data_IF_747605086021
#
_entry.id   IF_747605086021
#
_cell.length_a   1.000
_cell.length_b   1.000
_cell.length_c   1.000
_cell.angle_alpha   90.00
_cell.angle_beta   90.00
_cell.angle_gamma   90.00
#
_symmetry.space_group_name_H-M   'P 1'
#
loop_
_entity.id
_entity.type
_entity.pdbx_description
1 polymer ?
#
# COMPACT_ATOMS: atom_id res chain seq x y z
N UNK A 1 31.58 -11.47 18.94
CA UNK A 1 30.63 -10.77 18.60
C UNK A 1 30.63 -9.84 17.12
N UNK A 2 29.86 -10.03 16.26
CA UNK A 2 30.07 -10.20 14.71
C UNK A 2 30.05 -8.82 14.01
N UNK A 3 29.45 -7.90 15.08
CA UNK A 3 29.89 -6.56 14.02
C UNK A 3 31.34 -5.61 14.13
N UNK A 4 32.14 -6.35 15.28
CA UNK A 4 33.73 -6.20 14.36
C UNK A 4 34.00 -4.56 15.41
N UNK A 5 33.19 -4.57 16.40
CA UNK A 5 33.72 -3.42 18.07
C UNK A 5 34.91 -3.88 18.53
N UNK A 6 35.07 -4.77 18.94
CA UNK A 6 36.69 -5.25 19.64
C UNK A 6 37.08 -5.67 18.49
N UNK A 7 37.27 -5.77 17.67
CA UNK A 7 38.34 -6.31 16.02
C UNK A 7 39.06 -5.11 15.58
N UNK A 8 38.43 -4.08 15.87
CA UNK A 8 38.77 -2.75 14.94
C UNK A 8 37.98 -2.64 13.30
N UNK A 9 37.11 -3.44 13.05
CA UNK A 9 36.86 -3.90 11.73
C UNK A 9 36.16 -2.45 11.14
N UNK A 10 37.74 -2.66 10.20
CA UNK A 10 37.46 -0.68 9.03
C UNK A 10 36.64 -1.08 8.21
N UNK A 11 35.82 -1.68 8.01
CA UNK A 11 34.83 -1.92 7.01
C UNK A 11 33.88 -0.52 7.58
N UNK A 12 33.15 -0.13 8.39
CA UNK A 12 32.41 0.80 8.48
C UNK A 12 32.63 1.89 9.70
N UNK A 13 33.92 2.12 9.93
CA UNK A 13 34.19 3.00 10.59
C UNK A 13 34.93 4.36 9.55
N UNK A 14 34.98 3.96 8.32
CA UNK A 14 35.20 5.02 7.74
C UNK A 14 34.28 5.94 6.91
N UNK A 15 32.57 5.13 7.38
CA UNK A 15 31.46 5.97 7.07
C UNK A 15 30.99 7.21 7.73
N UNK A 16 30.58 8.40 7.60
CA UNK A 16 30.93 9.33 8.09
C UNK A 16 29.47 9.96 7.52
N UNK A 17 29.37 11.49 7.98
CA UNK A 17 28.55 12.60 7.10
C UNK A 17 28.33 12.77 6.45
N UNK A 18 29.28 12.70 5.51
CA UNK A 18 29.63 13.25 3.87
C UNK A 18 28.72 12.05 3.45
N UNK A 19 28.98 10.71 3.68
CA UNK A 19 27.69 9.24 3.06
C UNK A 19 26.20 9.19 3.74
N UNK A 20 26.43 10.32 4.51
CA UNK A 20 24.37 10.38 4.98
C UNK A 20 24.10 10.79 3.84
N UNK A 21 24.05 12.22 2.96
CA UNK A 21 23.10 12.80 2.41
C UNK A 21 23.74 12.68 0.70
N UNK A 22 24.64 11.74 0.48
CA UNK A 22 25.29 11.81 -0.72
C UNK A 22 23.92 12.06 -2.00
N UNK A 23 24.46 12.76 -3.04
CA UNK A 23 23.52 12.56 -4.48
C UNK A 23 22.83 11.12 -4.72
N UNK A 24 23.63 9.90 -4.83
CA UNK A 24 23.15 8.69 -4.84
C UNK A 24 21.81 8.32 -3.96
N UNK A 25 21.95 9.03 -2.40
CA UNK A 25 20.77 8.15 -1.31
C UNK A 25 19.82 9.25 -1.94
N UNK A 26 20.12 10.52 -1.75
CA UNK A 26 18.73 11.63 -2.42
C UNK A 26 18.08 10.72 -3.97
N UNK A 27 18.86 10.39 -5.07
CA UNK A 27 18.58 9.81 -6.18
C UNK A 27 17.75 8.58 -5.74
N UNK A 28 17.91 7.87 -4.62
CA UNK A 28 17.22 6.54 -4.60
C UNK A 28 16.16 6.76 -3.73
N UNK A 29 16.01 7.68 -2.79
CA UNK A 29 15.34 7.91 -2.11
C UNK A 29 13.98 8.50 -3.06
N UNK A 30 14.40 9.34 -3.90
CA UNK A 30 13.45 10.25 -4.77
C UNK A 30 13.23 9.04 -5.70
N UNK A 31 13.95 8.13 -6.66
CA UNK A 31 12.95 6.78 -7.10
C UNK A 31 11.97 5.98 -6.40
N UNK A 32 12.13 5.63 -5.08
CA UNK A 32 11.40 5.13 -4.69
C UNK A 32 9.95 5.87 -4.45
N UNK A 33 10.32 7.09 -4.31
CA UNK A 33 9.50 8.08 -4.06
C UNK A 33 8.34 7.96 -5.60
N UNK A 34 8.94 8.00 -6.62
CA UNK A 34 8.66 8.16 -8.08
C UNK A 34 7.88 6.44 -8.19
N UNK A 35 8.07 5.44 -7.57
CA UNK A 35 7.41 4.26 -7.89
C UNK A 35 6.76 3.82 -6.74
N UNK A 36 6.78 4.46 -5.39
CA UNK A 36 5.43 4.19 -4.22
C UNK A 36 4.20 5.03 -4.52
N UNK A 37 4.13 6.03 -5.66
CA UNK A 37 2.83 6.57 -5.54
C UNK A 37 1.76 6.01 -6.26
N UNK A 38 0.67 6.14 -6.06
CA UNK A 38 -0.71 5.27 -6.56
C UNK A 38 -1.69 6.04 -6.71
N UNK A 39 -2.10 5.74 -8.06
CA UNK A 39 -3.13 6.48 -8.62
C UNK A 39 -4.49 6.07 -8.55
N UNK A 40 -4.88 6.46 -7.70
CA UNK A 40 -6.60 5.65 -7.08
C UNK A 40 -7.49 5.84 -7.89
N UNK A 41 -7.54 7.53 -8.57
CA UNK A 41 -8.88 7.84 -9.88
C UNK A 41 -8.47 8.48 -10.57
N UNK A 42 -8.49 8.20 -12.09
CA UNK A 42 -7.75 9.36 -12.87
C UNK A 42 -9.59 10.35 -13.35
N UNK A 43 -9.26 11.35 -13.67
CA UNK A 43 -10.09 12.22 -14.32
C UNK A 43 -9.42 12.47 -15.77
N UNK A 44 -10.33 12.82 -16.79
CA UNK A 44 -9.68 13.74 -18.37
C UNK A 44 -8.84 14.57 -17.30
N UNK A 45 -7.13 13.87 -17.66
CA UNK A 45 -6.39 15.23 -17.51
C UNK A 45 -6.58 16.14 -18.31
N UNK A 46 -6.20 17.39 -18.11
CA UNK A 46 -6.18 18.63 -19.19
C UNK A 46 -4.59 19.05 -19.56
N UNK A 47 -3.73 18.38 -17.88
CA UNK A 47 -2.04 18.57 -18.74
C UNK A 47 -1.57 17.70 -16.99
N UNK A 48 -0.15 17.46 -16.85
CA UNK A 48 0.45 17.37 -15.66
C UNK A 48 1.72 18.32 -15.22
N UNK A 49 2.05 18.59 -13.87
CA UNK A 49 2.73 19.50 -13.61
C UNK A 49 2.38 19.27 -12.04
N UNK A 50 4.38 19.73 -11.48
CA UNK A 50 5.11 19.90 -10.70
C UNK A 50 5.07 20.14 -8.95
N UNK A 51 5.65 20.37 -7.98
CA UNK A 51 5.69 20.39 -7.22
C UNK A 51 5.87 21.68 -6.50
N UNK A 52 5.64 22.18 -5.40
CA UNK A 52 5.03 23.81 -5.18
C UNK A 52 6.19 24.77 -5.60
N UNK A 53 7.49 24.52 -4.95
CA UNK A 53 8.80 25.66 -5.45
C UNK A 53 9.30 25.45 -7.00
N UNK A 54 8.77 24.43 -7.42
CA UNK A 54 9.16 24.37 -9.26
C UNK A 54 7.48 24.50 -9.77
N UNK A 55 6.61 24.63 -9.43
CA UNK A 55 4.95 24.89 -9.63
C UNK A 55 5.47 26.33 -9.89
N UNK A 56 5.66 27.25 -9.50
CA UNK A 56 6.41 29.08 -9.42
C UNK A 56 7.26 28.80 -10.75
N UNK A 57 7.91 28.08 -11.15
CA UNK A 57 8.83 28.03 -12.44
C UNK A 57 7.66 28.03 -13.39
N UNK A 58 7.15 27.43 -13.75
CA UNK A 58 6.15 26.95 -14.83
C UNK A 58 4.85 27.54 -14.76
N UNK A 59 3.94 28.77 -13.21
CA UNK A 59 3.42 29.67 -14.04
C UNK A 59 3.19 30.08 -12.50
N UNK A 60 2.39 31.31 -12.70
CA UNK A 60 1.72 31.80 -11.43
C UNK A 60 0.93 31.23 -10.52
N UNK A 61 1.31 31.16 -8.93
CA UNK A 61 1.18 30.00 -7.98
C UNK A 61 0.35 30.66 -7.01
N UNK A 62 -1.09 30.36 -6.27
CA UNK A 62 -1.45 30.74 -5.47
C UNK A 62 -1.71 29.96 -4.52
N UNK A 63 -0.82 29.78 -3.34
CA UNK A 63 -1.01 28.77 -2.06
C UNK A 63 -2.14 29.43 -1.03
N UNK A 64 -2.85 28.70 -0.43
CA UNK A 64 -3.74 29.10 0.21
C UNK A 64 -3.68 27.78 1.50
N UNK A 65 -3.80 28.18 2.44
CA UNK A 65 -4.12 27.41 3.71
C UNK A 65 -5.50 27.28 3.43
N UNK A 66 -6.34 25.57 3.71
CA UNK A 66 -7.44 25.53 3.67
C UNK A 66 -7.83 25.27 5.00
N UNK A 67 -7.34 24.54 6.01
CA UNK A 67 -7.09 24.11 7.39
C UNK A 67 -6.02 24.22 7.73
N UNK A 68 -6.15 24.78 8.67
CA UNK A 68 -4.97 24.59 9.90
C UNK A 68 -4.50 23.39 10.80
N UNK A 69 -5.47 22.86 11.13
CA UNK A 69 -5.16 21.75 11.76
C UNK A 69 -6.00 20.32 10.53
N UNK A 70 -5.79 19.06 11.36
CA UNK A 70 -6.32 17.96 10.69
C UNK A 70 -7.71 17.73 11.16
N UNK A 71 -8.01 18.28 12.04
CA UNK A 71 -9.31 17.91 12.33
C UNK A 71 -10.69 18.73 12.12
N UNK A 72 -10.14 19.77 10.68
CA UNK A 72 -10.47 21.23 10.74
C UNK A 72 -11.40 22.04 11.32
N UNK A 73 -11.36 21.67 12.65
CA UNK A 73 -12.17 22.60 13.18
C UNK A 73 -12.92 24.12 13.41
N UNK A 74 -11.92 24.96 12.60
CA UNK A 74 -12.04 26.63 11.88
C UNK A 74 -11.74 26.30 10.78
N UNK A 75 -12.91 26.68 10.15
CA UNK A 75 -13.81 26.39 8.67
C UNK A 75 -13.27 28.25 8.13
N UNK A 76 -13.01 29.27 8.38
CA UNK A 76 -12.63 30.22 8.47
C UNK A 76 -11.41 30.53 7.18
N UNK A 77 -10.80 29.18 6.86
CA UNK A 77 -9.38 29.22 6.58
C UNK A 77 -10.25 28.07 4.89
N UNK A 78 -11.42 28.41 4.78
CA UNK A 78 -12.03 27.27 3.83
C UNK A 78 -12.45 28.65 2.81
N UNK A 79 -13.28 29.26 2.88
CA UNK A 79 -13.61 30.58 2.04
C UNK A 79 -12.24 31.38 1.00
N UNK A 80 -11.13 31.63 2.16
CA UNK A 80 -10.01 32.08 1.32
C UNK A 80 -9.64 31.36 0.10
N UNK A 81 -9.27 29.94 0.60
CA UNK A 81 -8.58 28.69 -0.21
C UNK A 81 -9.75 28.69 -1.18
N UNK A 82 -11.31 28.77 -0.83
CA UNK A 82 -12.20 28.49 -2.47
C UNK A 82 -12.19 29.90 -3.20
N UNK A 83 -11.54 30.82 -2.81
CA UNK A 83 -11.92 32.37 -3.53
C UNK A 83 -10.77 31.65 -5.03
N UNK A 84 -9.70 31.18 -4.56
CA UNK A 84 -8.04 31.52 -5.24
C UNK A 84 -8.59 30.53 -5.94
N UNK A 85 -9.06 29.24 -5.74
CA UNK A 85 -9.66 28.05 -6.05
C UNK A 85 -10.53 28.40 -7.47
N UNK A 86 -11.15 29.43 -7.33
CA UNK A 86 -11.99 30.06 -8.64
C UNK A 86 -11.30 30.44 -9.31
N UNK A 87 -10.17 31.52 -9.21
CA UNK A 87 -9.20 32.42 -10.32
C UNK A 87 -8.27 30.96 -10.86
N UNK A 88 -8.05 30.36 -10.08
CA UNK A 88 -7.30 29.09 -10.73
C UNK A 88 -7.79 28.40 -11.95
N UNK A 89 -6.92 27.83 -13.09
CA UNK A 89 -7.46 26.97 -14.01
C UNK A 89 -7.49 25.85 -13.68
N UNK A 90 -6.23 25.48 -12.56
CA UNK A 90 -6.39 24.05 -11.62
C UNK A 90 -6.09 24.34 -10.41
N UNK A 91 -6.63 23.35 -9.82
CA UNK A 91 -6.79 23.64 -8.23
C UNK A 91 -5.92 21.80 -7.82
N UNK A 92 -5.08 21.83 -6.82
CA UNK A 92 -4.16 20.65 -6.28
C UNK A 92 -4.73 21.54 -4.98
N UNK A 93 -5.45 19.88 -4.25
CA UNK A 93 -5.72 19.96 -2.59
C UNK A 93 -4.69 18.51 -2.24
N UNK A 94 -4.01 19.46 -1.15
CA UNK A 94 -3.03 17.88 -0.46
C UNK A 94 -3.50 18.18 0.52
N UNK A 95 -4.12 16.65 0.76
CA UNK A 95 -4.79 16.53 2.44
C UNK A 95 -4.24 15.13 2.67
N UNK A 96 -4.48 14.68 3.75
CA UNK A 96 -4.47 13.38 4.44
C UNK A 96 -4.48 13.27 5.97
N UNK A 97 -3.37 12.36 6.76
CA UNK A 97 -3.22 12.41 8.06
C UNK A 97 -1.98 12.26 8.21
N UNK A 98 -1.70 12.50 9.41
CA UNK A 98 -0.03 13.26 9.68
C UNK A 98 0.28 12.26 10.74
N UNK A 99 1.21 12.73 11.74
CA UNK A 99 2.18 12.04 12.61
C UNK A 99 1.13 12.78 13.92
N UNK A 100 0.59 13.67 14.13
CA UNK A 100 -0.68 14.13 15.18
C UNK A 100 -1.83 12.80 15.12
N UNK A 101 -2.22 12.42 14.51
CA UNK A 101 -2.91 11.13 14.22
C UNK A 101 -2.82 9.41 14.30
N UNK A 102 -1.48 9.59 13.91
CA UNK A 102 -0.97 8.12 13.67
C UNK A 102 1.03 8.12 13.89
N UNK A 103 0.89 7.92 14.93
CA UNK A 103 2.11 7.94 16.14
C UNK A 103 1.87 7.20 17.18
N UNK A 104 3.23 6.41 17.04
CA UNK A 104 3.82 5.39 18.05
C UNK A 104 3.71 6.41 19.65
N UNK A 105 2.48 5.37 20.66
CA UNK A 105 2.03 6.21 21.88
C UNK A 105 3.54 6.69 22.98
N UNK A 106 3.56 8.16 22.69
CA UNK A 106 4.13 8.77 23.41
C UNK A 106 5.24 8.10 25.02
N UNK A 107 6.54 7.82 24.37
CA UNK A 107 7.96 7.81 25.09
C UNK A 107 8.91 8.26 23.76
N UNK A 108 9.07 9.50 23.62
CA UNK A 108 9.84 9.82 22.64
C UNK A 108 9.72 11.27 22.08
N UNK A 109 9.21 12.29 23.04
CA UNK A 109 8.95 13.76 22.60
C UNK A 109 10.35 14.17 22.72
N UNK A 110 11.23 13.97 22.23
CA UNK A 110 12.67 14.43 21.98
C UNK A 110 13.78 13.90 21.20
N UNK A 111 12.98 14.05 19.66
CA UNK A 111 14.08 14.18 18.42
C UNK A 111 13.23 14.13 17.10
N UNK A 112 12.45 15.15 16.78
CA UNK A 112 12.36 15.56 15.72
C UNK A 112 11.89 17.06 15.65
N UNK A 113 13.20 17.81 15.90
CA UNK A 113 13.47 19.38 15.31
C UNK A 113 14.70 19.01 14.40
N UNK A 114 14.64 18.25 13.62
CA UNK A 114 15.67 18.68 12.32
C UNK A 114 14.88 19.01 11.40
N UNK A 115 14.34 20.37 11.01
CA UNK A 115 13.61 21.44 10.33
C UNK A 115 14.12 21.26 9.44
N UNK A 116 15.10 20.60 8.65
CA UNK A 116 16.35 20.41 7.51
C UNK A 116 15.26 19.68 6.10
N UNK A 117 14.61 20.60 5.50
CA UNK A 117 14.22 20.14 4.24
C UNK A 117 13.74 18.81 4.06
N UNK A 118 12.68 18.34 4.60
CA UNK A 118 11.57 17.78 4.03
C UNK A 118 11.19 18.25 2.26
N UNK A 119 12.07 18.41 1.67
CA UNK A 119 11.84 18.75 -0.27
C UNK A 119 10.86 17.47 -0.87
N UNK A 120 10.27 16.94 0.02
CA UNK A 120 9.30 15.32 -0.19
C UNK A 120 7.79 15.91 -0.39
N UNK A 121 7.69 17.29 -0.38
CA UNK A 121 5.81 17.17 -0.69
C UNK A 121 5.94 17.76 -2.15
N UNK A 122 4.76 17.61 -2.81
CA UNK A 122 3.85 16.03 -3.36
C UNK A 122 5.13 15.29 -4.56
N UNK A 123 5.68 14.62 -4.67
CA UNK A 123 5.87 14.04 -6.11
C UNK A 123 5.03 13.08 -6.87
N UNK A 124 3.87 13.59 -6.86
CA UNK A 124 2.87 13.31 -8.15
C UNK A 124 2.79 13.79 -9.26
N UNK A 125 3.46 14.90 -9.68
CA UNK A 125 3.05 15.49 -10.61
C UNK A 125 4.54 16.46 -11.40
N UNK A 126 5.73 15.69 -10.77
CA UNK A 126 7.12 15.80 -11.89
C UNK A 126 7.28 15.44 -12.91
N UNK A 127 6.66 16.09 -13.60
CA UNK A 127 7.76 15.71 -15.63
C UNK A 127 7.96 14.21 -15.02
N UNK A 128 7.56 13.66 -15.99
CA UNK A 128 8.16 11.88 -16.47
C UNK A 128 7.76 10.73 -15.19
N UNK A 129 7.05 10.72 -14.04
CA UNK A 129 6.51 10.02 -13.54
C UNK A 129 5.42 9.73 -13.88
N UNK A 130 5.59 8.37 -13.96
CA UNK A 130 4.19 7.36 -14.80
C UNK A 130 3.56 6.75 -13.27
N UNK A 131 2.39 6.97 -12.44
CA UNK A 131 2.35 6.37 -11.25
C UNK A 131 2.16 4.65 -11.77
N UNK A 132 3.02 4.35 -11.02
CA UNK A 132 2.67 2.69 -11.51
C UNK A 132 2.61 1.62 -10.27
N UNK A 133 2.30 2.72 -9.32
CA UNK A 133 2.43 2.01 -7.77
C UNK A 133 0.61 1.44 -7.23
N UNK A 134 0.98 0.35 -6.81
CA UNK A 134 -0.05 -0.13 -5.93
C UNK A 134 -0.59 -0.30 -4.58
N UNK A 135 -1.37 -0.21 -3.91
CA UNK A 135 -1.82 -0.05 -2.57
C UNK A 135 -1.41 -1.37 -1.74
N UNK A 136 -0.94 -0.98 -0.91
CA UNK A 136 -0.18 -2.49 -0.30
C UNK A 136 -1.20 -2.83 1.31
N UNK A 137 -2.41 -1.85 1.43
CA UNK A 137 -3.50 -2.29 2.30
C UNK A 137 -4.68 -1.88 1.54
N UNK A 138 -5.63 -2.60 1.98
CA UNK A 138 -6.86 -2.27 1.66
C UNK A 138 -7.53 -1.03 2.50
N UNK A 139 -8.13 -0.01 1.65
CA UNK A 139 -9.41 0.87 1.79
C UNK A 139 -10.35 0.76 2.63
N UNK A 140 -10.42 0.26 4.21
CA UNK A 140 -11.81 0.25 4.44
C UNK A 140 -12.72 1.22 4.23
N UNK A 141 -14.18 0.89 4.83
CA UNK A 141 -15.27 2.09 5.01
C UNK A 141 -14.91 2.72 6.64
N UNK A 142 -15.65 3.95 6.68
CA UNK A 142 -15.53 4.08 8.23
C UNK A 142 -16.17 2.91 9.21
N UNK A 143 -17.50 2.37 8.69
CA UNK A 143 -17.87 1.29 9.13
C UNK A 143 -17.06 0.26 9.91
N UNK A 144 -16.26 0.11 9.39
CA UNK A 144 -15.46 -1.07 9.75
C UNK A 144 -14.43 -0.41 11.03
N UNK A 145 -14.50 0.07 11.60
CA UNK A 145 -14.07 0.31 12.78
C UNK A 145 -14.15 -0.03 13.84
N UNK A 146 -15.93 -0.19 13.71
CA UNK A 146 -17.01 -0.37 14.38
C UNK A 146 -17.63 -1.80 14.87
N UNK A 147 -17.00 -2.52 13.76
CA UNK A 147 -17.25 -4.13 13.49
C UNK A 147 -16.78 -5.15 14.25
N UNK A 148 -15.22 -4.75 14.38
CA UNK A 148 -14.29 -5.82 15.55
C UNK A 148 -13.58 -4.65 16.49
N UNK A 149 -12.99 -4.81 17.68
CA UNK A 149 -12.07 -4.06 18.13
C UNK A 149 -10.42 -4.39 18.00
N UNK A 150 -9.93 -3.04 17.54
CA UNK A 150 -8.22 -3.45 16.86
C UNK A 150 -7.71 -4.17 17.77
N UNK A 151 -8.11 -4.39 19.13
CA UNK A 151 -6.87 -5.46 20.03
C UNK A 151 -7.32 -6.81 19.35
N UNK A 152 -8.48 -7.26 18.56
CA UNK A 152 -8.75 -8.46 18.62
C UNK A 152 -7.52 -9.13 17.17
N UNK A 153 -7.01 -10.36 17.44
CA UNK A 153 -6.04 -10.61 16.23
C UNK A 153 -6.42 -11.80 15.44
N UNK A 154 -7.52 -12.45 15.59
CA UNK A 154 -7.98 -13.37 14.40
C UNK A 154 -8.58 -12.66 13.23
N UNK A 155 -7.99 -13.29 12.00
CA UNK A 155 -7.75 -12.44 11.05
C UNK A 155 -9.23 -13.27 10.27
N UNK A 156 -9.19 -14.46 10.46
CA UNK A 156 -10.73 -15.17 9.96
C UNK A 156 -11.91 -14.39 10.23
N UNK A 157 -13.01 -14.37 9.48
CA UNK A 157 -14.33 -14.24 10.11
C UNK A 157 -14.78 -15.18 11.51
N UNK A 158 -15.31 -14.58 12.38
CA UNK A 158 -15.55 -15.22 13.60
C UNK A 158 -16.72 -15.29 13.82
N UNK A 159 -17.90 -15.71 13.10
CA UNK A 159 -19.48 -15.94 13.04
C UNK A 159 -19.64 -15.59 14.68
N UNK A 160 -19.21 -16.34 15.92
CA UNK A 160 -20.00 -16.31 17.24
C UNK A 160 -19.73 -14.83 17.40
N UNK A 161 -18.92 -13.76 17.12
CA UNK A 161 -18.79 -12.29 17.52
C UNK A 161 -19.39 -11.42 16.36
N UNK A 162 -19.53 -11.89 15.37
CA UNK A 162 -20.23 -11.66 13.97
C UNK A 162 -18.89 -10.43 13.31
N UNK A 163 -17.91 -11.03 13.45
CA UNK A 163 -16.14 -10.27 13.20
C UNK A 163 -16.11 -10.62 11.45
N UNK A 164 -16.22 -9.96 10.99
CA UNK A 164 -16.54 -10.11 9.55
C UNK A 164 -14.64 -10.75 8.81
N UNK A 165 -13.79 -10.97 9.54
CA UNK A 165 -12.88 -10.77 8.78
C UNK A 165 -11.93 -9.82 8.79
N UNK A 166 -10.54 -9.97 8.81
CA UNK A 166 -9.20 -8.60 8.70
C UNK A 166 -8.59 -9.16 7.19
N UNK A 167 -8.11 -7.85 6.59
CA UNK A 167 -7.46 -7.80 5.80
C UNK A 167 -8.13 -8.60 4.07
N UNK A 168 -7.31 -8.03 2.78
CA UNK A 168 -7.55 -8.55 1.50
C UNK A 168 -8.07 -9.48 1.84
N UNK A 169 -7.52 -10.96 1.94
CA UNK A 169 -7.58 -12.01 2.47
C UNK A 169 -9.08 -12.28 2.44
N UNK A 170 -9.67 -12.50 3.88
CA UNK A 170 -10.53 -12.81 4.78
C UNK A 170 -11.74 -11.86 5.05
N UNK A 171 -11.70 -10.55 4.36
CA UNK A 171 -12.81 -9.53 4.90
C UNK A 171 -13.58 -9.74 3.16
N UNK A 172 -14.78 -10.03 3.14
CA UNK A 172 -15.54 -10.28 2.25
C UNK A 172 -16.84 -9.17 2.44
N UNK A 173 -16.17 -7.67 2.61
CA UNK A 173 -17.63 -6.83 2.79
C UNK A 173 -16.81 -5.94 1.66
N UNK A 174 -17.27 -4.49 1.71
CA UNK A 174 -17.07 -3.35 1.23
C UNK A 174 -16.12 -2.87 1.36
N UNK A 175 -15.52 -1.98 -0.03
CA UNK A 175 -14.25 -2.00 0.70
C UNK A 175 -13.78 -0.65 -0.92
N UNK A 176 -13.15 0.74 0.04
CA UNK A 176 -13.35 1.77 -1.05
C UNK A 176 -11.97 1.72 -2.15
N UNK A 177 -10.68 1.31 -1.65
CA UNK A 177 -10.20 0.49 -2.53
C UNK A 177 -9.56 -0.66 -2.48
N UNK A 178 -9.83 -1.90 -3.12
CA UNK A 178 -9.00 -2.57 -2.45
C UNK A 178 -7.45 -2.93 -2.50
N UNK A 179 -6.72 -4.10 -2.12
CA UNK A 179 -5.57 -4.33 -1.98
C UNK A 179 -5.10 -4.36 -3.41
N UNK A 180 -3.61 -4.37 -3.48
CA UNK A 180 -3.10 -3.87 -5.27
C UNK A 180 -3.95 -3.37 -5.71
N UNK A 181 -4.86 -2.31 -5.52
CA UNK A 181 -5.27 -1.09 -6.24
C UNK A 181 -4.54 -0.35 -6.80
N UNK A 182 -4.20 0.00 -8.04
CA UNK A 182 -3.66 1.16 -8.61
C UNK A 182 -3.84 1.38 -10.42
N UNK A 183 -4.22 2.60 -10.72
CA UNK A 183 -3.97 3.09 -12.03
C UNK A 183 -2.92 3.00 -12.81
N UNK A 184 -2.59 2.94 -14.18
CA UNK A 184 -1.33 3.59 -14.39
C UNK A 184 -2.25 4.33 -15.96
N UNK A 185 -1.07 5.37 -16.30
CA UNK A 185 -1.62 6.44 -17.26
C UNK A 185 -1.77 5.68 -18.72
N UNK A 186 -1.55 4.84 -18.99
CA UNK A 186 -1.85 3.72 -19.77
C UNK A 186 -2.13 2.47 -20.03
N UNK A 187 -3.04 2.63 -21.22
CA UNK A 187 -4.23 0.98 -21.29
C UNK A 187 -3.26 -0.27 -21.51
N UNK A 188 -3.15 -1.44 -20.44
CA UNK A 188 -2.48 -2.87 -20.70
C UNK A 188 -3.73 -3.70 -21.10
N UNK A 189 -3.00 -4.56 -22.48
CA UNK A 189 -3.66 -5.96 -22.68
C UNK A 189 -3.44 -7.07 -22.34
N UNK A 190 -3.61 -7.56 -20.94
CA UNK A 190 -2.74 -8.81 -20.69
C UNK A 190 -3.62 -10.32 -21.51
N UNK A 191 -3.02 -10.42 -22.05
CA UNK A 191 -3.40 -12.10 -22.40
C UNK A 191 -2.94 -13.32 -21.81
N UNK A 192 -3.68 -13.96 -21.36
CA UNK A 192 -3.32 -15.56 -20.36
C UNK A 192 -3.08 -16.09 -21.98
N UNK A 193 -1.52 -16.51 -21.52
CA UNK A 193 -1.13 -17.63 -22.68
C UNK A 193 -1.78 -19.07 -21.82
N UNK A 194 -2.59 -19.51 -22.45
CA UNK A 194 -2.94 -20.47 -22.18
C UNK A 194 -2.92 -21.17 -20.67
N UNK A 195 -3.83 -20.87 -19.62
CA UNK A 195 -3.66 -22.02 -18.61
C UNK A 195 -3.25 -23.60 -19.27
N UNK A 196 -1.95 -24.09 -18.81
CA UNK A 196 -2.04 -25.44 -18.70
C UNK A 196 -2.32 -26.07 -17.93
N UNK A 197 -4.08 -26.67 -18.15
CA UNK A 197 -4.58 -27.17 -17.19
C UNK A 197 -3.43 -28.52 -16.77
N UNK A 198 -2.77 -28.07 -15.79
CA UNK A 198 -1.74 -28.79 -15.10
C UNK A 198 -3.06 -29.32 -14.24
N UNK A 199 -3.65 -30.70 -14.47
CA UNK A 199 -4.74 -31.69 -13.82
C UNK A 199 -3.26 -32.57 -13.10
N UNK A 200 -3.08 -32.61 -12.18
CA UNK A 200 -1.68 -33.72 -11.39
C UNK A 200 -2.81 -34.51 -11.46
N UNK A 201 -2.80 -35.97 -11.84
CA UNK A 201 -3.36 -36.96 -11.48
C UNK A 201 -2.76 -37.96 -9.72
N UNK A 202 -2.96 -37.52 -8.79
CA UNK A 202 -2.29 -37.80 -7.75
C UNK A 202 -2.80 -39.25 -7.64
N UNK A 203 -2.26 -40.26 -7.88
CA UNK A 203 -2.35 -42.10 -7.80
C UNK A 203 -2.56 -41.84 -5.74
N UNK A 204 -3.46 -41.93 -4.99
CA UNK A 204 -3.38 -42.24 -3.83
C UNK A 204 -2.88 -43.84 -3.29
N UNK A 205 -2.15 -43.62 -2.16
CA UNK A 205 -1.12 -45.10 -1.97
C UNK A 205 -2.47 -45.34 -0.77
N UNK A 206 -2.39 -46.99 -0.63
CA UNK A 206 -2.86 -47.34 0.44
C UNK A 206 -3.58 -46.78 2.10
N UNK A 207 -2.44 -46.55 2.10
CA UNK A 207 -2.27 -45.47 3.88
C UNK A 207 -2.66 -44.19 4.02
N UNK A 208 -3.24 -43.40 2.80
CA UNK A 208 -3.52 -42.53 2.29
C UNK A 208 -5.14 -41.82 2.93
N UNK A 209 -5.30 -41.33 3.52
CA UNK A 209 -6.95 -41.10 4.01
C UNK A 209 -7.40 -39.56 4.22
N UNK A 210 -8.20 -40.42 3.21
CA UNK A 210 -9.65 -38.95 2.45
C UNK A 210 -10.32 -38.07 3.42
N UNK A 211 -10.19 -36.91 3.56
CA UNK A 211 -10.45 -35.96 4.68
C UNK A 211 -11.59 -35.57 3.97
N UNK A 212 -13.08 -35.56 5.11
CA UNK A 212 -14.13 -35.08 4.52
C UNK A 212 -13.72 -33.90 4.85
N UNK A 213 -14.41 -32.61 3.86
CA UNK A 213 -14.74 -31.37 3.97
C UNK A 213 -16.11 -31.09 4.81
N UNK A 214 -16.47 -29.97 5.39
CA UNK A 214 -17.87 -29.82 6.09
C UNK A 214 -18.15 -28.75 4.77
N UNK A 215 -18.96 -29.54 4.22
CA UNK A 215 -19.89 -28.63 2.97
C UNK A 215 -21.06 -28.16 3.49
N UNK A 216 -21.12 -26.73 3.08
CA UNK A 216 -22.64 -25.71 2.83
C UNK A 216 -23.25 -26.48 2.15
N UNK A 217 -24.68 -26.81 2.00
CA UNK A 217 -24.90 -27.90 1.50
C UNK A 217 -25.52 -27.37 -0.11
N UNK A 218 -25.42 -28.92 -0.88
CA UNK A 218 -25.60 -28.53 -2.62
C UNK A 218 -25.35 -28.23 -3.81
N UNK A 219 -23.62 -28.70 -3.29
CA UNK A 219 -22.70 -29.39 -3.85
C UNK A 219 -22.50 -30.85 -4.22
N UNK A 220 -21.46 -31.36 -5.81
CA UNK A 220 -21.59 -32.36 -5.82
C UNK A 220 -20.25 -33.13 -4.62
N UNK A 221 -20.69 -34.15 -4.27
CA UNK A 221 -19.65 -34.81 -2.66
C UNK A 221 -18.63 -35.43 -4.20
N UNK A 222 -17.13 -34.86 -3.85
CA UNK A 222 -16.18 -35.56 -4.32
C UNK A 222 -15.57 -37.48 -3.40
N UNK A 223 -15.67 -38.35 -4.15
CA UNK A 223 -15.36 -39.41 -3.52
C UNK A 223 -14.01 -39.29 -2.45
N UNK A 224 -13.25 -38.25 -2.90
CA UNK A 224 -12.19 -38.17 -1.35
C UNK A 224 -11.73 -36.71 -1.95
N UNK A 225 -12.74 -35.35 -1.21
CA UNK A 225 -12.56 -33.84 -1.33
C UNK A 225 -11.20 -33.16 -0.72
N UNK A 226 -10.69 -34.31 0.30
CA UNK A 226 -9.43 -33.38 0.95
C UNK A 226 -8.21 -34.27 1.05
N UNK A 227 -6.90 -34.56 1.20
CA UNK A 227 -6.22 -35.58 1.52
C UNK A 227 -4.44 -33.98 2.06
N UNK A 228 -4.18 -35.28 2.96
CA UNK A 228 -2.61 -33.86 3.96
C UNK A 228 -1.86 -34.14 2.45
N UNK A 229 -1.25 -32.81 2.36
CA UNK A 229 0.06 -32.84 1.45
C UNK A 229 0.58 -33.44 1.76
N UNK A 230 1.12 -33.38 3.12
CA UNK A 230 2.33 -34.18 3.78
C UNK A 230 2.58 -35.33 3.57
N UNK A 231 1.70 -35.89 3.26
CA UNK A 231 0.93 -37.45 3.52
C UNK A 231 1.71 -37.78 1.71
N UNK A 232 1.76 -36.65 1.04
CA UNK A 232 2.19 -37.12 -0.59
C UNK A 232 3.10 -37.00 -0.78
N UNK A 233 4.46 -38.32 -1.41
CA UNK A 233 5.75 -38.98 -1.11
C UNK A 233 5.77 -37.35 -2.94
N UNK A 234 6.65 -36.89 -3.23
CA UNK A 234 6.83 -35.71 -4.07
C UNK A 234 7.57 -36.49 -4.91
N UNK A 235 7.68 -37.76 -5.88
CA UNK A 235 7.95 -38.83 -6.94
C UNK A 235 7.41 -38.12 -8.27
N UNK A 236 5.86 -37.47 -8.19
CA UNK A 236 5.36 -37.09 -9.91
C UNK A 236 6.17 -36.27 -10.44
N UNK A 237 6.37 -36.58 -11.30
CA UNK A 237 6.98 -35.36 -12.66
C UNK A 237 5.75 -34.83 -13.06
N UNK A 238 5.56 -33.08 -12.77
CA UNK A 238 4.73 -32.17 -14.09
C UNK A 238 4.87 -32.85 -15.41
N UNK A 239 3.84 -33.59 -15.86
CA UNK A 239 3.93 -33.41 -17.49
C UNK A 239 3.10 -32.44 -18.22
N UNK A 240 3.80 -31.96 -18.60
CA UNK A 240 2.96 -30.75 -19.53
C UNK A 240 2.71 -31.65 -20.43
N UNK A 241 1.51 -30.92 -20.60
CA UNK A 241 0.43 -31.21 -22.39
C UNK A 241 0.89 -30.54 -23.15
#
# INVERSE_FOLDING_TARGET
MRLGFFDGSPSFKSLGKDHVCSDEHIEVAAEAAREGVVLLKNGVPCRYATPLDDISSYGEVIYEMGCGEMACWNDSLIFPATEAAKEAGVTLLLMGLDLSIEAESWIGYLDILDKKEVKALPVLFLENIIPEGRLPLAWYESSYVDMLPMTSMPLRPVDSFGYPGRTYKFYNGSIVYPFGYGLSCTEFKNELASPAEASLDIKLNRYQQCHDLNYTSEGYRQSCPAVFVDDLSCDSQLSKI
#
